data_IF_292820397152
#
_entry.id   IF_292820397152
#
_cell.length_a   1.000
_cell.length_b   1.000
_cell.length_c   1.000
_cell.angle_alpha   90.00
_cell.angle_beta   90.00
_cell.angle_gamma   90.00
#
_symmetry.space_group_name_H-M   'P 1'
#
loop_
_entity.id
_entity.type
_entity.pdbx_description
1 polymer ?
#
# COMPACT_ATOMS: atom_id res chain seq x y z
N UNK A 1 -9.45 1.84 30.63
CA UNK A 1 -9.64 0.60 30.11
C UNK A 1 -8.75 0.62 29.25
N UNK A 2 -7.53 -0.04 29.30
CA UNK A 2 -6.78 0.27 28.20
C UNK A 2 -7.43 -0.54 26.89
N UNK A 3 -6.63 -0.11 25.63
CA UNK A 3 -7.35 -0.45 24.47
C UNK A 3 -6.71 -2.12 24.03
N UNK A 4 -7.73 -3.05 24.13
CA UNK A 4 -7.62 -4.36 23.92
C UNK A 4 -6.77 -4.54 22.58
N UNK A 5 -5.77 -4.48 22.59
CA UNK A 5 -4.35 -4.79 21.16
C UNK A 5 -4.50 -6.35 20.85
N UNK A 6 -4.70 -6.52 19.76
CA UNK A 6 -4.98 -7.73 19.49
C UNK A 6 -3.61 -7.97 19.59
N UNK A 7 -2.98 -9.74 19.59
CA UNK A 7 -1.44 -9.97 19.74
C UNK A 7 -1.08 -9.18 17.80
N UNK A 8 -0.07 -8.93 17.55
CA UNK A 8 0.52 -9.02 16.18
C UNK A 8 0.89 -10.53 15.80
N UNK A 9 0.66 -10.60 14.41
CA UNK A 9 0.72 -11.56 14.10
C UNK A 9 2.83 -11.63 13.08
N UNK A 10 3.12 -10.81 13.18
CA UNK A 10 4.71 -10.78 13.11
C UNK A 10 4.59 -8.91 13.86
N UNK A 11 5.99 -9.01 13.98
CA UNK A 11 7.10 -7.96 14.74
C UNK A 11 8.05 -7.92 14.27
N UNK A 12 8.36 -6.74 13.79
CA UNK A 12 10.01 -6.38 12.80
C UNK A 12 10.21 -4.72 13.10
N UNK A 13 11.67 -4.81 13.32
CA UNK A 13 11.93 -3.28 14.10
C UNK A 13 11.12 -2.13 14.36
N UNK A 14 10.24 -2.41 14.97
CA UNK A 14 9.30 -1.41 15.86
C UNK A 14 7.93 -1.51 15.00
N UNK A 15 7.83 -2.36 13.91
CA UNK A 15 6.61 -2.39 13.11
C UNK A 15 5.73 -3.87 13.41
N UNK A 16 4.63 -3.70 14.39
CA UNK A 16 3.86 -5.02 14.31
C UNK A 16 2.52 -5.08 13.33
N UNK A 17 2.48 -6.09 12.62
CA UNK A 17 1.43 -6.55 11.89
C UNK A 17 0.30 -7.28 12.84
N UNK A 18 -0.86 -6.82 12.24
CA UNK A 18 -2.19 -7.22 13.07
C UNK A 18 -3.50 -7.91 12.10
N UNK A 19 -3.71 -8.88 12.27
CA UNK A 19 -5.17 -9.15 11.61
C UNK A 19 -5.94 -7.74 11.55
N UNK A 20 -6.26 -7.14 12.46
CA UNK A 20 -7.15 -6.11 12.51
C UNK A 20 -6.89 -4.75 13.39
N UNK A 21 -7.11 -3.53 13.27
CA UNK A 21 -6.40 -2.57 13.84
C UNK A 21 -7.17 -2.53 15.43
N UNK A 22 -7.26 -1.91 16.61
CA UNK A 22 -8.12 -2.14 17.78
C UNK A 22 -9.57 -1.26 17.48
N UNK A 23 -10.22 -1.37 17.91
CA UNK A 23 -11.59 -1.32 18.26
C UNK A 23 -11.24 0.40 18.67
N UNK A 24 -11.72 1.29 17.90
CA UNK A 24 -11.90 2.74 17.48
C UNK A 24 -10.44 3.21 17.68
N UNK A 25 -9.47 2.74 17.07
CA UNK A 25 -7.69 2.90 16.17
C UNK A 25 -8.83 3.22 14.76
N UNK A 26 -8.15 3.86 14.29
CA UNK A 26 -8.33 4.42 12.59
C UNK A 26 -6.94 4.39 11.73
N UNK A 27 -7.17 3.53 10.91
CA UNK A 27 -6.17 3.49 10.07
C UNK A 27 -5.68 4.71 8.98
N UNK A 28 -4.92 5.71 9.69
CA UNK A 28 -4.70 6.81 9.22
C UNK A 28 -3.58 6.70 7.67
N UNK A 29 -3.77 5.74 7.07
CA UNK A 29 -3.07 5.22 5.96
C UNK A 29 -2.98 4.23 5.12
N UNK A 30 -2.92 4.39 4.13
CA UNK A 30 -3.20 2.54 3.44
C UNK A 30 -1.75 2.62 2.37
N UNK A 31 -1.00 1.31 2.34
CA UNK A 31 0.05 0.63 2.09
C UNK A 31 -0.13 -0.35 0.99
N UNK A 32 0.17 -0.18 -0.58
CA UNK A 32 0.18 -1.33 -1.13
C UNK A 32 0.85 -1.40 -1.65
N UNK A 33 1.07 -2.94 -1.01
CA UNK A 33 2.25 -3.95 -2.41
C UNK A 33 2.18 -4.14 -3.39
N UNK A 34 1.98 -3.79 -4.51
CA UNK A 34 1.95 -3.49 -5.74
C UNK A 34 2.89 -4.65 -6.97
N UNK A 35 2.13 -5.83 -7.38
CA UNK A 35 2.83 -6.50 -8.36
C UNK A 35 2.36 -5.95 -9.73
N UNK A 36 3.18 -5.86 -10.79
CA UNK A 36 3.21 -5.97 -12.54
C UNK A 36 4.00 -6.86 -13.04
N UNK A 37 3.31 -8.02 -13.83
CA UNK A 37 4.29 -8.67 -14.90
C UNK A 37 5.32 -10.09 -14.04
N UNK A 38 4.74 -9.67 -12.44
CA UNK A 38 6.28 -10.86 -11.95
C UNK A 38 6.99 -9.67 -11.14
N UNK A 39 6.78 -8.39 -11.19
CA UNK A 39 7.88 -7.68 -10.53
C UNK A 39 6.86 -7.17 -9.46
N UNK A 40 7.94 -6.18 -8.56
CA UNK A 40 7.16 -5.06 -7.70
C UNK A 40 7.17 -3.86 -8.20
N UNK A 41 6.42 -2.97 -8.12
CA UNK A 41 6.07 -1.75 -8.45
C UNK A 41 6.56 -1.22 -7.35
N UNK A 42 7.29 0.04 -7.27
CA UNK A 42 7.58 1.16 -6.36
C UNK A 42 7.72 2.10 -7.12
N UNK A 43 7.30 3.56 -6.22
CA UNK A 43 7.38 5.12 -6.44
C UNK A 43 8.50 5.36 -5.95
N UNK A 44 8.76 6.59 -6.81
CA UNK A 44 9.55 7.75 -6.45
C UNK A 44 9.33 9.52 -6.41
N UNK A 45 9.18 9.97 -5.13
CA UNK A 45 8.93 10.75 -4.86
C UNK A 45 9.58 12.02 -5.61
N UNK A 46 9.05 13.26 -6.25
CA UNK A 46 9.93 14.06 -6.68
C UNK A 46 11.44 14.62 -5.86
N UNK A 47 10.65 14.88 -4.64
CA UNK A 47 11.92 15.91 -3.86
C UNK A 47 12.54 14.90 -2.81
N UNK A 48 12.50 13.32 -3.56
CA UNK A 48 13.42 12.17 -3.15
C UNK A 48 14.45 11.33 -3.82
N UNK A 49 15.46 10.79 -3.63
CA UNK A 49 16.28 9.68 -4.43
C UNK A 49 15.69 8.08 -4.14
N UNK A 50 14.60 8.23 -2.92
CA UNK A 50 14.66 6.64 -2.08
C UNK A 50 13.36 6.71 -3.01
N UNK A 51 13.01 4.63 -2.93
CA UNK A 51 11.97 4.19 -3.18
C UNK A 51 11.03 4.19 -2.11
N UNK A 52 9.41 3.85 -2.52
CA UNK A 52 8.91 3.58 -1.34
C UNK A 52 7.63 2.88 -1.97
N UNK A 53 6.78 1.85 -1.42
CA UNK A 53 5.78 1.11 -1.54
C UNK A 53 4.41 1.92 -1.90
N UNK A 54 3.59 2.24 -3.07
CA UNK A 54 2.61 3.15 -3.12
C UNK A 54 1.97 3.48 -1.87
N UNK A 55 1.07 4.32 -1.14
CA UNK A 55 0.38 4.63 -0.50
C UNK A 55 0.33 6.45 -0.06
N UNK A 56 -0.53 6.45 0.72
CA UNK A 56 -0.90 7.41 1.37
C UNK A 56 -1.84 7.80 2.82
N UNK A 57 -1.83 9.18 3.18
CA UNK A 57 -3.09 9.57 4.04
C UNK A 57 -4.43 9.09 3.69
N UNK A 58 -5.03 8.15 4.38
CA UNK A 58 -6.87 8.42 3.85
C UNK A 58 -7.34 9.75 4.37
N UNK A 59 -8.05 10.24 3.10
CA UNK A 59 -9.22 11.17 3.37
C UNK A 59 -10.29 11.06 4.42
N UNK A 60 -11.25 12.17 4.77
CA UNK A 60 -11.73 12.08 6.17
C UNK A 60 -13.11 10.93 6.19
N UNK A 61 -13.56 11.32 4.47
CA UNK A 61 -14.88 10.17 4.77
C UNK A 61 -14.42 9.16 3.61
N UNK A 62 -13.13 8.50 3.49
CA UNK A 62 -12.66 7.08 2.68
C UNK A 62 -12.46 5.91 3.49
N UNK A 63 -13.15 5.19 3.29
CA UNK A 63 -12.83 3.43 3.82
C UNK A 63 -10.97 3.33 3.40
N UNK A 64 -10.56 2.36 4.17
CA UNK A 64 -9.12 2.50 3.66
C UNK A 64 -8.87 1.47 2.59
N UNK A 65 -9.67 0.39 2.18
CA UNK A 65 -9.54 0.10 0.77
C UNK A 65 -10.46 1.42 -0.53
N UNK A 66 -10.61 2.26 -0.39
CA UNK A 66 -10.59 3.48 -1.27
C UNK A 66 -9.99 4.80 -1.12
N UNK A 67 -8.99 4.64 -0.46
CA UNK A 67 -7.74 5.16 -0.51
C UNK A 67 -6.49 4.55 -0.88
N UNK A 68 -6.80 3.03 -0.50
CA UNK A 68 -5.45 2.20 -1.24
C UNK A 68 -6.00 2.03 -2.79
N UNK A 69 -7.40 2.01 -3.27
CA UNK A 69 -7.57 2.25 -4.64
C UNK A 69 -6.92 3.41 -5.22
N UNK A 70 -7.19 4.56 -4.39
CA UNK A 70 -6.97 6.12 -5.04
C UNK A 70 -5.69 6.49 -5.23
N UNK A 71 -5.01 6.03 -3.90
CA UNK A 71 -3.63 6.05 -3.93
C UNK A 71 -2.53 5.63 -5.42
N UNK A 72 -3.31 4.41 -5.33
CA UNK A 72 -2.58 2.97 -6.72
C UNK A 72 -2.76 3.34 -7.74
N UNK A 73 -3.69 4.08 -8.13
CA UNK A 73 -4.18 5.08 -9.30
C UNK A 73 -3.49 6.24 -9.55
N UNK A 74 -3.30 7.45 -8.49
CA UNK A 74 -2.67 8.41 -8.02
C UNK A 74 -1.09 8.08 -8.90
N UNK A 75 -0.69 7.02 -7.94
CA UNK A 75 0.90 7.25 -7.82
C UNK A 75 1.82 5.94 -8.34
N UNK A 76 0.83 5.00 -9.40
CA UNK A 76 0.84 4.29 -9.76
C UNK A 76 0.44 4.04 -11.88
N UNK A 77 -0.28 5.18 -11.84
CA UNK A 77 -1.49 4.75 -13.01
C UNK A 77 -2.32 3.92 -13.03
N UNK A 78 -2.44 2.74 -12.34
CA UNK A 78 -3.22 1.66 -12.13
C UNK A 78 -4.88 1.60 -12.79
N UNK A 79 -5.22 1.13 -13.98
CA UNK A 79 -6.36 1.31 -14.08
C UNK A 79 -7.67 0.38 -14.05
N UNK A 80 -6.56 -1.11 -14.05
CA UNK A 80 -7.12 -2.03 -13.93
C UNK A 80 -6.47 -3.01 -13.10
N UNK A 81 -6.91 -3.26 -11.83
CA UNK A 81 -5.66 -4.39 -10.80
C UNK A 81 -7.27 -4.83 -9.68
N UNK A 82 -5.99 -6.32 -9.54
CA UNK A 82 -6.69 -6.84 -8.14
C UNK A 82 -5.97 -6.60 -7.07
N UNK A 83 -7.40 -6.45 -6.05
CA UNK A 83 -6.88 -5.87 -4.47
C UNK A 83 -7.51 -6.83 -3.71
N UNK A 84 -6.33 -6.97 -2.54
CA UNK A 84 -7.27 -7.64 -1.22
C UNK A 84 -5.80 -7.25 -0.04
N UNK A 85 -7.11 -7.37 1.55
CA UNK A 85 -6.46 -6.46 2.10
C UNK A 85 -5.12 -7.94 2.96
N UNK A 86 -3.97 -7.23 3.49
CA UNK A 86 -2.90 -7.84 4.50
C UNK A 86 -3.09 -7.98 5.92
N UNK A 87 -4.24 -7.11 6.25
CA UNK A 87 -4.20 -6.61 7.70
C UNK A 87 -3.93 -5.24 7.67
N UNK A 88 -3.68 -5.29 9.05
CA UNK A 88 -3.13 -3.45 9.24
C UNK A 88 -1.93 -3.58 10.27
N UNK A 89 -1.18 -2.39 10.24
CA UNK A 89 -0.07 -2.78 11.24
C UNK A 89 0.07 -1.16 12.13
N UNK A 90 0.74 -1.14 12.93
CA UNK A 90 0.97 -0.18 13.93
C UNK A 90 2.98 0.28 13.71
N UNK A 91 2.98 1.27 14.05
CA UNK A 91 3.91 2.16 14.16
C UNK A 91 4.51 2.74 15.37
N UNK A 92 5.36 2.72 16.01
CA UNK A 92 5.64 3.83 17.58
C UNK A 92 6.43 4.42 17.16
N UNK A 93 6.23 5.57 17.49
CA UNK A 93 7.54 6.35 17.48
C UNK A 93 7.22 7.75 18.94
N UNK A 94 8.32 8.05 19.09
CA UNK A 94 7.97 8.94 20.53
C UNK A 94 7.19 8.82 21.61
N UNK A 95 6.56 7.39 21.61
CA UNK A 95 5.24 6.82 22.43
C UNK A 95 3.90 7.11 21.48
N UNK A 96 3.65 7.70 20.62
CA UNK A 96 2.91 7.80 19.62
C UNK A 96 2.86 7.02 18.68
N UNK A 97 1.44 6.06 19.05
CA UNK A 97 1.32 4.80 17.69
C UNK A 97 0.13 5.41 16.91
N UNK A 98 1.00 4.96 15.75
CA UNK A 98 -0.05 5.18 14.27
C UNK A 98 -0.19 3.50 13.68
N UNK A 99 -1.45 3.92 12.82
CA UNK A 99 -2.09 2.83 12.43
C UNK A 99 -2.80 3.03 11.09
N UNK A 100 -2.10 1.82 10.01
CA UNK A 100 -2.40 1.82 8.76
C UNK A 100 -2.65 0.60 7.97
N UNK A 101 -3.75 0.24 7.09
CA UNK A 101 -4.26 -0.48 6.45
C UNK A 101 -2.85 -1.28 4.98
N UNK A 102 -2.89 -2.88 5.09
CA UNK A 102 -1.70 -2.64 4.42
C UNK A 102 -2.40 -3.73 3.21
N UNK A 103 -2.35 -3.68 2.13
CA UNK A 103 -2.96 -4.30 0.92
C UNK A 103 -1.56 -5.17 -0.27
N UNK A 104 -1.99 -5.85 -1.06
CA UNK A 104 -1.64 -6.37 -1.89
C UNK A 104 -2.51 -6.55 -3.14
N UNK A 105 -1.40 -5.65 -4.00
CA UNK A 105 -2.47 -5.94 -5.51
C UNK A 105 -1.99 -6.69 -6.40
N UNK A 106 -2.07 -6.84 -7.88
CA UNK A 106 -1.87 -6.64 -8.94
C UNK A 106 -2.13 -5.89 -9.99
N UNK A 107 -1.95 -5.00 -10.94
CA UNK A 107 -1.83 -4.11 -11.34
C UNK A 107 -1.77 -4.98 -13.11
N UNK A 108 -3.09 -4.92 -14.01
CA UNK A 108 -3.13 -5.47 -14.71
C UNK A 108 -3.16 -4.61 -15.78
N UNK A 109 -3.74 -3.53 -15.76
CA UNK A 109 -3.44 -2.45 -16.88
C UNK A 109 -2.99 -0.66 -16.26
N UNK A 110 -1.88 -0.58 -16.93
CA UNK A 110 -1.64 0.91 -16.45
C UNK A 110 -2.10 2.05 -17.64
N UNK A 111 -2.13 3.21 -17.15
CA UNK A 111 -2.15 4.57 -18.06
C UNK A 111 -1.07 5.22 -17.95
N UNK A 112 -1.31 6.86 -18.48
CA UNK A 112 -0.31 7.50 -17.88
C UNK A 112 -0.28 7.72 -16.75
N UNK A 113 0.88 7.92 -15.75
CA UNK A 113 1.17 8.59 -14.50
C UNK A 113 -0.10 9.81 -14.38
N UNK A 114 -0.45 10.14 -13.38
CA UNK A 114 -1.40 11.11 -13.39
C UNK A 114 -0.51 12.52 -12.95
N UNK A 115 -0.89 13.75 -13.19
CA UNK A 115 0.02 14.34 -12.40
C UNK A 115 -0.36 14.33 -10.83
N UNK A 116 0.66 14.49 -10.37
CA UNK A 116 1.25 13.96 -8.96
C UNK A 116 2.61 14.26 -8.26
N UNK A 117 3.32 14.06 -7.20
CA UNK A 117 4.39 14.22 -6.34
C UNK A 117 5.40 13.45 -6.88
N UNK A 118 5.07 11.87 -7.58
CA UNK A 118 5.07 11.29 -7.82
C UNK A 118 6.14 11.52 -9.59
N UNK A 119 7.69 11.32 -9.09
CA UNK A 119 8.73 11.69 -10.22
C UNK A 119 8.61 10.12 -11.16
N UNK A 120 8.62 8.82 -10.57
CA UNK A 120 9.26 7.50 -11.09
C UNK A 120 8.28 6.75 -10.56
N UNK A 121 7.93 5.77 -11.85
CA UNK A 121 7.01 4.54 -10.98
C UNK A 121 8.37 3.29 -12.12
N UNK A 122 8.72 2.33 -10.94
CA UNK A 122 9.50 1.40 -11.32
C UNK A 122 9.19 -0.11 -11.23
N UNK A 123 9.10 -0.85 -11.71
CA UNK A 123 8.99 -2.06 -11.46
C UNK A 123 11.02 -3.09 -10.59
N UNK A 124 10.54 -4.07 -9.89
CA UNK A 124 11.97 -4.56 -9.00
C UNK A 124 11.45 -5.52 -8.74
N UNK A 125 12.44 -6.56 -9.10
CA UNK A 125 12.19 -8.10 -8.87
C UNK A 125 12.38 -8.41 -7.51
N UNK A 126 13.14 -7.48 -6.15
CA UNK A 126 13.19 -7.34 -5.01
C UNK A 126 13.19 -6.02 -4.71
N UNK A 127 12.86 -5.57 -3.19
CA UNK A 127 12.83 -4.66 -2.87
C UNK A 127 14.35 -3.79 -3.19
N UNK A 128 14.75 -2.17 -3.82
CA UNK A 128 15.92 -1.97 -3.33
C UNK A 128 16.80 -1.40 -2.10
N UNK A 129 17.74 -1.16 -2.24
CA UNK A 129 18.52 -1.03 -0.61
C UNK A 129 18.30 0.46 -0.44
N UNK A 130 17.67 1.54 -1.43
CA UNK A 130 17.22 2.74 -1.17
C UNK A 130 16.02 2.96 -0.68
N UNK A 131 15.65 2.73 0.05
CA UNK A 131 13.91 2.71 0.74
C UNK A 131 13.86 4.27 1.80
N UNK A 132 12.74 4.91 1.15
CA UNK A 132 11.82 5.95 2.14
C UNK A 132 12.28 5.56 2.98
N UNK A 133 11.52 4.59 3.57
CA UNK A 133 11.07 3.92 5.07
C UNK A 133 11.82 2.78 5.09
N UNK A 134 12.97 2.67 5.58
CA UNK A 134 14.22 0.88 5.23
C UNK A 134 13.62 0.13 6.82
N UNK A 135 12.93 1.19 7.80
CA UNK A 135 12.65 0.49 9.19
C UNK A 135 11.58 -0.08 9.00
N UNK A 136 10.59 0.41 8.16
CA UNK A 136 8.98 0.41 7.76
C UNK A 136 8.72 -0.99 6.83
N UNK A 137 9.36 -0.97 5.44
CA UNK A 137 8.38 -1.38 4.67
C UNK A 137 9.07 -2.46 4.33
N UNK A 138 10.26 -2.75 4.62
CA UNK A 138 10.73 -4.47 4.84
C UNK A 138 9.79 -5.48 5.26
N UNK A 139 9.37 -5.45 6.67
CA UNK A 139 8.38 -5.78 7.19
C UNK A 139 6.78 -5.45 6.02
N UNK A 140 6.23 -4.54 5.84
CA UNK A 140 4.70 -4.78 4.96
C UNK A 140 5.52 -5.48 3.90
N UNK A 141 6.16 -5.61 3.16
CA UNK A 141 6.24 -6.24 2.04
C UNK A 141 6.59 -7.91 1.99
N UNK A 142 7.36 -8.12 3.10
CA UNK A 142 7.66 -9.83 3.29
C UNK A 142 5.78 -10.10 4.08
N UNK A 143 5.25 -9.59 4.85
CA UNK A 143 3.49 -9.56 5.06
C UNK A 143 2.75 -9.99 3.54
N UNK A 144 2.86 -8.88 2.43
CA UNK A 144 2.36 -8.72 1.67
C UNK A 144 2.58 -10.20 0.57
N UNK A 145 4.17 -10.92 1.25
CA UNK A 145 4.27 -11.76 -0.11
C UNK A 145 4.17 -13.11 0.29
N UNK A 146 4.02 -13.22 1.95
CA UNK A 146 3.45 -13.77 2.40
C UNK A 146 1.78 -14.40 2.12
N UNK A 147 1.01 -13.26 1.98
CA UNK A 147 -0.51 -13.50 1.30
C UNK A 147 -0.49 -14.03 0.02
N UNK A 148 0.66 -13.03 -0.70
CA UNK A 148 0.99 -13.85 -2.42
C UNK A 148 1.34 -14.96 -2.30
N UNK A 149 2.26 -15.88 -2.15
CA UNK A 149 2.52 -16.78 -1.85
C UNK A 149 1.21 -17.79 -1.85
N UNK A 150 0.42 -17.56 -0.81
CA UNK A 150 -0.86 -18.34 -0.33
C UNK A 150 -1.94 -17.76 -1.26
N UNK A 151 -1.70 -17.58 -2.50
CA UNK A 151 -2.84 -17.44 -3.81
C UNK A 151 -3.96 -15.99 -3.28
N UNK A 152 -2.80 -15.15 -2.33
CA UNK A 152 -4.52 -14.24 -1.88
C UNK A 152 -5.10 -13.05 -3.07
N UNK A 153 -4.23 -12.96 -4.03
CA UNK A 153 -4.71 -12.86 -5.44
C UNK A 153 -5.45 -13.46 -6.31
N UNK A 154 -5.68 -14.73 -6.29
CA UNK A 154 -6.45 -15.42 -7.28
C UNK A 154 -7.71 -14.94 -7.43
N UNK A 155 -8.37 -15.01 -5.93
CA UNK A 155 -9.40 -14.87 -6.11
C UNK A 155 -9.99 -13.02 -5.58
N UNK A 156 -8.93 -12.70 -5.65
CA UNK A 156 -9.17 -11.08 -5.38
C UNK A 156 -10.27 -10.19 -6.04
N UNK A 157 -10.73 -9.18 -5.72
CA UNK A 157 -11.68 -8.61 -6.24
C UNK A 157 -10.59 -7.89 -7.52
N UNK A 158 -11.79 -7.61 -8.24
CA UNK A 158 -11.23 -6.85 -9.43
C UNK A 158 -11.71 -5.24 -9.64
N UNK A 159 -10.74 -4.27 -9.76
CA UNK A 159 -11.14 -2.62 -9.54
C UNK A 159 -11.11 -2.32 -10.99
N UNK A 160 -11.89 -1.06 -11.25
CA UNK A 160 -10.99 -0.55 -12.16
C UNK A 160 -11.57 0.88 -12.13
N UNK A 161 -10.71 1.75 -12.49
CA UNK A 161 -10.76 3.35 -12.27
C UNK A 161 -11.27 3.66 -13.41
N UNK A 162 -12.25 4.24 -13.52
CA UNK A 162 -13.27 5.22 -14.38
C UNK A 162 -12.42 6.10 -15.17
N UNK A 163 -12.12 5.57 -16.88
CA UNK A 163 -11.02 6.74 -17.39
C UNK A 163 -12.28 7.48 -18.04
N UNK A 164 -11.63 9.13 -17.45
CA UNK A 164 -12.58 10.16 -17.87
C UNK A 164 -12.10 9.87 -19.27
N UNK A 165 -13.26 10.35 -19.88
CA UNK A 165 -13.29 10.53 -21.55
C UNK A 165 -12.89 11.74 -21.83
N UNK A 166 -11.13 11.89 -22.14
CA UNK A 166 -11.27 13.40 -22.43
C UNK A 166 -11.38 14.06 -23.21
N UNK A 167 -12.46 15.40 -22.95
CA UNK A 167 -13.15 15.83 -23.93
C UNK A 167 -11.95 15.92 -25.16
N UNK A 168 -12.59 14.88 -26.48
CA UNK A 168 -12.22 15.55 -27.79
C UNK A 168 -12.43 16.57 -28.30
N UNK A 169 -11.02 17.57 -28.93
CA UNK A 169 -11.80 18.83 -28.97
C UNK A 169 -12.08 18.63 -30.65
#
# INVERSE_FOLDING_TARGET
MEPNIPSPVCRKDGVEIHAAAPEGSAEAFSVIAVRENGAWLLVRHSARKTWELPGGHREPDETPLEAACRELYEETGALRFRLCACGCYSVTQGGQTSWGALFLAEAITRGSLPESEIAQVRAFAALPGALTYPTIQPALHACAEKHLRRGALENAPLFRVPVRKEERP
#
